data_IF_662494527737
#
_entry.id   IF_662494527737
#
_cell.length_a   1.000
_cell.length_b   1.000
_cell.length_c   1.000
_cell.angle_alpha   90.00
_cell.angle_beta   90.00
_cell.angle_gamma   90.00
#
_symmetry.space_group_name_H-M   'P 1'
#
loop_
_entity.id
_entity.type
_entity.pdbx_description
1 polymer ?
#
# COMPACT_ATOMS: atom_id res chain seq x y z
N UNK A 1 22.12 -10.19 26.00
CA UNK A 1 21.14 -10.57 25.32
C UNK A 1 20.14 -9.62 25.77
N UNK A 2 19.01 -9.23 25.19
CA UNK A 2 18.09 -8.41 25.70
C UNK A 2 16.64 -9.09 25.43
N UNK A 3 16.50 -10.22 26.73
CA UNK A 3 14.91 -10.74 26.05
C UNK A 3 13.67 -9.64 26.04
N UNK A 4 13.28 -9.73 24.93
CA UNK A 4 11.63 -9.11 24.47
C UNK A 4 11.23 -9.97 24.90
N UNK A 5 10.27 -9.60 26.04
CA UNK A 5 9.37 -10.77 26.12
C UNK A 5 7.93 -10.50 24.90
N UNK A 6 7.20 -11.47 25.16
CA UNK A 6 6.12 -11.87 23.36
C UNK A 6 5.37 -10.58 23.93
N UNK A 7 5.53 -10.05 22.62
CA UNK A 7 4.43 -8.63 22.24
C UNK A 7 2.81 -9.44 22.99
N UNK A 8 2.56 -8.26 24.14
CA UNK A 8 1.49 -7.95 25.26
C UNK A 8 -0.01 -8.38 24.04
N UNK A 9 -1.17 -8.96 24.81
CA UNK A 9 -2.16 -8.82 23.47
C UNK A 9 -2.75 -7.52 22.90
N UNK A 10 -2.48 -6.55 24.09
CA UNK A 10 -2.80 -4.88 23.95
C UNK A 10 -1.81 -4.66 22.91
N UNK A 11 -0.66 -4.76 22.89
CA UNK A 11 -0.08 -4.72 21.62
C UNK A 11 -0.28 -4.45 20.11
N UNK A 12 -0.59 -6.21 20.42
CA UNK A 12 -0.83 -7.11 19.09
C UNK A 12 -2.53 -5.91 18.43
N UNK A 13 -3.48 -5.81 19.65
CA UNK A 13 -4.60 -5.12 19.33
C UNK A 13 -4.51 -3.40 19.14
N UNK A 14 -3.48 -3.17 19.41
CA UNK A 14 -3.30 -1.54 18.74
C UNK A 14 -2.35 -1.44 18.18
N UNK A 15 -1.75 -3.16 16.88
CA UNK A 15 -1.42 -2.50 15.67
C UNK A 15 -2.78 -3.14 14.83
N UNK A 16 -3.58 -3.29 15.27
CA UNK A 16 -5.07 -3.58 14.24
C UNK A 16 -5.73 -2.03 14.15
N UNK A 17 -5.91 -1.19 15.04
CA UNK A 17 -6.22 0.25 15.23
C UNK A 17 -5.42 0.99 14.50
N UNK A 18 -4.14 0.75 14.76
CA UNK A 18 -2.79 1.20 13.45
C UNK A 18 -2.69 1.50 11.93
N UNK A 19 -3.26 0.12 11.57
CA UNK A 19 -3.45 -0.53 10.56
C UNK A 19 -4.54 0.23 9.67
N UNK A 20 -5.67 -0.09 10.45
CA UNK A 20 -6.65 0.40 10.00
C UNK A 20 -7.08 1.73 9.81
N UNK A 21 -6.32 2.77 10.91
CA UNK A 21 -6.17 4.14 10.45
C UNK A 21 -5.18 4.75 9.43
N UNK A 22 -3.97 4.20 9.01
CA UNK A 22 -3.32 3.70 8.09
C UNK A 22 -4.17 3.71 7.34
N UNK A 23 -5.09 2.62 6.90
CA UNK A 23 -5.75 2.26 5.66
C UNK A 23 -6.20 3.30 5.59
N UNK A 24 -7.62 3.88 6.08
CA UNK A 24 -8.19 5.10 5.90
C UNK A 24 -7.51 6.10 5.33
N UNK A 25 -6.28 6.31 6.06
CA UNK A 25 -5.84 7.61 5.69
C UNK A 25 -5.17 7.84 4.20
N UNK A 26 -4.85 6.63 3.91
CA UNK A 26 -4.37 6.43 2.60
C UNK A 26 -5.55 6.36 1.07
N UNK A 27 -6.75 5.89 1.88
CA UNK A 27 -7.89 6.39 0.82
C UNK A 27 -8.12 7.68 1.22
N UNK A 28 -8.52 8.45 1.86
CA UNK A 28 -8.52 9.78 2.09
C UNK A 28 -7.64 10.26 1.10
N UNK A 29 -6.64 10.39 1.50
CA UNK A 29 -5.64 10.77 0.23
C UNK A 29 -5.71 10.69 -0.83
N UNK A 30 -6.10 9.81 -1.55
CA UNK A 30 -6.24 9.15 -2.77
C UNK A 30 -7.76 10.28 -3.59
N UNK A 31 -8.71 9.92 -2.44
CA UNK A 31 -9.98 11.15 -2.33
C UNK A 31 -9.44 12.47 -2.63
N UNK A 32 -8.51 13.41 -2.15
CA UNK A 32 -8.43 14.41 -2.08
C UNK A 32 -8.11 15.16 -3.28
N UNK A 33 -6.71 13.70 -3.53
CA UNK A 33 -5.94 13.91 -4.59
C UNK A 33 -7.21 14.34 -6.06
N UNK A 34 -7.80 13.28 -6.04
CA UNK A 34 -8.93 13.12 -7.23
C UNK A 34 -9.90 14.38 -7.14
N UNK A 35 -10.84 14.69 -6.17
CA UNK A 35 -10.60 15.58 -5.47
C UNK A 35 -10.31 16.80 -6.33
N UNK A 36 -8.49 17.52 -6.02
CA UNK A 36 -7.91 18.40 -6.55
C UNK A 36 -8.09 18.44 -8.19
N UNK A 37 -7.73 16.92 -9.02
CA UNK A 37 -7.24 16.82 -10.02
C UNK A 37 -9.18 17.14 -11.03
N UNK A 38 -10.29 16.95 -10.60
CA UNK A 38 -11.33 17.12 -10.74
C UNK A 38 -11.66 19.13 -10.59
N UNK A 39 -11.04 19.46 -9.85
CA UNK A 39 -10.93 21.63 -9.46
C UNK A 39 -9.93 21.89 -10.97
N UNK A 40 -9.00 20.94 -11.20
CA UNK A 40 -8.22 21.55 -11.84
C UNK A 40 -8.70 21.05 -13.58
N UNK A 41 -9.05 20.35 -14.02
CA UNK A 41 -9.99 19.74 -15.08
C UNK A 41 -10.89 20.78 -15.46
N UNK A 42 -11.85 21.43 -14.02
CA UNK A 42 -12.68 22.63 -14.31
C UNK A 42 -12.16 23.82 -14.55
N UNK A 43 -10.94 24.17 -14.18
CA UNK A 43 -10.57 25.53 -14.32
C UNK A 43 -9.69 25.21 -15.95
N UNK A 44 -9.37 24.06 -16.14
CA UNK A 44 -8.81 23.89 -17.36
C UNK A 44 -9.98 23.78 -18.68
N UNK A 45 -10.76 24.03 -18.22
CA UNK A 45 -12.15 23.71 -19.04
C UNK A 45 -12.29 25.70 -19.24
N UNK A 46 -12.14 26.48 -18.29
CA UNK A 46 -12.77 27.57 -18.69
C UNK A 46 -11.29 28.63 -18.75
N UNK A 47 -10.15 27.84 -18.32
CA UNK A 47 -9.00 29.06 -18.80
C UNK A 47 -8.21 28.67 -20.29
N UNK A 48 -8.58 27.59 -21.33
CA UNK A 48 -8.66 27.75 -22.82
C UNK A 48 -9.67 27.51 -23.68
N UNK A 49 -9.52 28.41 -24.60
CA UNK A 49 -10.46 28.14 -25.78
C UNK A 49 -10.50 27.19 -26.35
N UNK A 50 -11.90 27.00 -26.75
CA UNK A 50 -12.10 25.62 -27.53
C UNK A 50 -11.51 25.40 -28.30
N UNK A 51 -10.43 25.09 -28.73
CA UNK A 51 -9.13 24.86 -29.62
C UNK A 51 -8.37 23.99 -29.89
N UNK A 52 -8.03 23.26 -30.84
CA UNK A 52 -7.72 21.92 -30.93
C UNK A 52 -6.02 22.52 -29.53
N UNK A 53 -5.62 21.46 -29.53
CA UNK A 53 -4.42 21.99 -28.31
C UNK A 53 -5.17 21.84 -27.16
N UNK A 54 -6.48 22.12 -26.50
CA UNK A 54 -7.20 21.98 -25.60
C UNK A 54 -6.82 20.62 -24.52
N UNK A 55 -6.30 21.32 -23.29
CA UNK A 55 -6.10 20.32 -22.33
C UNK A 55 -7.54 20.16 -21.48
N UNK A 56 -7.10 18.54 -20.81
CA UNK A 56 -8.44 18.31 -20.04
C UNK A 56 -8.39 16.89 -19.10
N UNK A 57 -8.37 16.67 -18.28
CA UNK A 57 -8.37 15.30 -17.41
C UNK A 57 -9.92 14.74 -17.69
N UNK A 58 -9.25 12.91 -18.41
CA UNK A 58 -10.09 12.45 -18.18
C UNK A 58 -10.09 10.98 -17.54
N UNK A 59 -10.86 10.36 -17.01
CA UNK A 59 -10.85 8.96 -16.56
C UNK A 59 -11.29 7.82 -17.85
N UNK A 60 -10.14 6.94 -17.75
CA UNK A 60 -10.34 5.68 -18.93
C UNK A 60 -10.13 4.71 -17.61
N UNK A 61 -10.67 3.68 -18.47
CA UNK A 61 -10.58 2.50 -18.40
C UNK A 61 -9.50 1.82 -18.58
N UNK A 62 -8.28 1.86 -17.20
CA UNK A 62 -6.96 1.05 -17.59
C UNK A 62 -7.09 -0.44 -17.00
N UNK A 63 -7.23 -1.38 -17.49
CA UNK A 63 -7.10 -3.21 -17.24
C UNK A 63 -8.12 -3.27 -15.92
N UNK A 64 -9.58 -2.37 -16.18
CA UNK A 64 -10.60 -2.56 -15.13
C UNK A 64 -10.81 -1.84 -14.37
N UNK A 65 -9.58 -0.45 -14.39
CA UNK A 65 -9.97 0.41 -13.58
C UNK A 65 -10.38 1.73 -14.03
N UNK A 66 -10.63 3.24 -13.39
CA UNK A 66 -10.69 4.28 -13.54
C UNK A 66 -9.00 5.02 -13.52
N UNK A 67 -8.70 5.55 -14.25
CA UNK A 67 -7.01 6.14 -14.19
C UNK A 67 -7.68 7.63 -14.69
N UNK A 68 -7.12 8.89 -14.33
CA UNK A 68 -6.87 9.89 -14.71
C UNK A 68 -5.80 9.98 -15.55
N UNK A 69 -6.04 10.65 -16.89
CA UNK A 69 -5.35 10.86 -18.01
C UNK A 69 -5.45 12.37 -18.50
N UNK A 70 -4.50 13.64 -18.63
CA UNK A 70 -4.20 14.63 -18.97
C UNK A 70 -4.59 14.13 -20.89
N UNK A 71 -5.40 14.58 -21.33
CA UNK A 71 -5.46 14.49 -22.56
C UNK A 71 -5.33 16.17 -23.25
N UNK A 72 -5.11 16.01 -24.24
CA UNK A 72 -5.08 16.74 -25.81
C UNK A 72 -6.14 16.80 -26.69
N UNK A 73 -7.35 17.65 -26.81
CA UNK A 73 -8.36 17.97 -27.75
C UNK A 73 -7.54 17.81 -29.11
N UNK A 74 -7.71 16.95 -30.07
CA UNK A 74 -7.45 17.80 -31.24
C UNK A 74 -8.81 17.59 -32.29
N UNK A 75 -8.69 18.74 -33.02
CA UNK A 75 -9.54 18.76 -33.98
C UNK A 75 -9.04 17.83 -35.68
N UNK A 76 -9.68 17.00 -35.97
CA UNK A 76 -9.08 16.16 -37.15
C UNK A 76 -9.92 16.88 -38.21
N UNK A 77 -9.13 16.37 -39.30
CA UNK A 77 -9.52 16.76 -40.90
C UNK A 77 -11.11 16.31 -41.33
N UNK A 78 -11.38 15.66 -40.61
CA UNK A 78 -12.92 14.81 -40.55
C UNK A 78 -13.93 15.47 -40.05
N UNK A 79 -13.72 16.71 -39.68
CA UNK A 79 -14.68 17.42 -38.60
C UNK A 79 -15.08 16.97 -37.45
N UNK A 80 -14.32 16.39 -36.45
CA UNK A 80 -14.51 15.52 -35.31
C UNK A 80 -13.21 15.88 -34.47
N UNK A 81 -13.86 15.71 -33.16
CA UNK A 81 -13.17 16.14 -32.02
C UNK A 81 -12.25 14.91 -31.60
N UNK A 82 -11.11 14.53 -31.60
CA UNK A 82 -10.14 13.48 -30.98
C UNK A 82 -9.52 13.71 -29.72
N UNK A 83 -9.63 13.04 -28.38
CA UNK A 83 -8.85 12.98 -27.24
C UNK A 83 -7.33 12.20 -27.36
N UNK A 84 -6.02 13.28 -27.60
CA UNK A 84 -5.14 12.65 -27.41
C UNK A 84 -4.39 12.56 -26.27
N UNK A 85 -4.01 11.03 -25.72
CA UNK A 85 -3.39 11.11 -24.32
C UNK A 85 -1.78 11.98 -24.01
N UNK A 86 -1.55 13.06 -23.08
CA UNK A 86 -0.37 13.27 -23.45
C UNK A 86 0.69 12.25 -22.23
N UNK A 87 1.87 12.52 -22.64
CA UNK A 87 2.69 11.54 -21.57
C UNK A 87 2.69 12.71 -20.56
N UNK A 88 2.91 12.25 -18.83
CA UNK A 88 2.89 12.91 -17.66
C UNK A 88 4.72 13.77 -18.09
N UNK A 89 5.68 13.21 -18.61
CA UNK A 89 6.87 14.28 -18.67
C UNK A 89 6.65 15.25 -20.01
N UNK A 90 5.85 15.35 -20.74
CA UNK A 90 5.37 16.21 -21.40
C UNK A 90 4.77 17.42 -21.24
N UNK A 91 3.26 17.20 -20.29
CA UNK A 91 2.45 18.33 -19.77
C UNK A 91 2.76 19.78 -19.91
N UNK A 92 3.87 20.02 -19.10
CA UNK A 92 4.02 21.26 -19.40
C UNK A 92 4.70 21.72 -20.44
N UNK A 93 4.77 20.96 -21.78
CA UNK A 93 5.77 21.48 -22.89
C UNK A 93 4.30 21.27 -23.90
N UNK A 94 3.50 20.70 -23.62
CA UNK A 94 2.36 20.64 -24.55
C UNK A 94 1.50 21.89 -24.69
N UNK A 95 1.66 22.44 -23.55
CA UNK A 95 0.70 23.75 -23.30
C UNK A 95 1.41 24.38 -24.12
N UNK A 96 -0.23 24.72 -25.06
CA UNK A 96 0.02 26.21 -26.55
C UNK A 96 0.33 27.58 -25.16
N UNK A 97 1.01 28.62 -26.25
CA UNK A 97 1.23 29.78 -25.60
C UNK A 97 0.95 30.37 -26.82
N UNK A 98 0.72 30.33 -27.98
CA UNK A 98 0.53 31.33 -28.88
C UNK A 98 -0.82 31.81 -29.14
N UNK A 99 -0.56 33.11 -29.34
CA UNK A 99 -2.41 33.58 -29.68
C UNK A 99 -2.22 33.65 -28.59
N UNK A 100 -4.12 33.63 -29.04
CA UNK A 100 -5.15 33.50 -27.97
C UNK A 100 -4.98 32.72 -26.70
N UNK A 101 -4.08 31.80 -26.41
CA UNK A 101 -3.30 30.74 -25.81
C UNK A 101 -2.57 31.52 -24.62
N UNK A 102 -1.92 33.25 -25.34
CA UNK A 102 -0.51 33.65 -24.69
C UNK A 102 -0.79 34.00 -23.21
N UNK A 103 -2.58 34.64 -23.12
CA UNK A 103 -2.38 35.10 -22.01
C UNK A 103 -2.71 33.95 -20.48
N UNK A 104 -3.37 33.07 -20.43
CA UNK A 104 -3.53 31.89 -19.58
C UNK A 104 -2.45 30.79 -20.21
N UNK A 105 -1.51 30.72 -20.55
CA UNK A 105 -0.26 29.52 -20.44
C UNK A 105 0.46 29.56 -19.42
N UNK A 106 0.80 30.99 -18.69
CA UNK A 106 1.49 30.78 -17.42
C UNK A 106 0.64 29.90 -16.70
N UNK A 107 -0.56 29.78 -16.25
CA UNK A 107 -1.30 29.93 -15.11
C UNK A 107 -1.60 27.97 -15.49
N UNK A 108 -1.86 27.68 -17.18
CA UNK A 108 -2.04 26.42 -16.87
C UNK A 108 -1.18 25.61 -16.95
N UNK A 109 0.05 26.11 -17.35
CA UNK A 109 1.83 25.62 -16.91
C UNK A 109 2.07 25.39 -15.64
N UNK A 110 1.25 25.95 -14.61
CA UNK A 110 1.36 26.05 -13.21
C UNK A 110 0.40 25.10 -12.75
N UNK A 111 -1.04 24.55 -13.26
CA UNK A 111 -1.56 23.62 -13.19
C UNK A 111 -1.37 22.14 -13.68
N UNK A 112 -0.22 22.21 -15.06
CA UNK A 112 0.08 21.19 -15.16
C UNK A 112 0.89 20.36 -14.50
N UNK A 113 2.03 21.47 -13.62
CA UNK A 113 2.64 21.19 -13.32
C UNK A 113 2.40 20.46 -11.59
N UNK A 114 0.79 20.76 -11.51
CA UNK A 114 0.57 20.23 -9.87
C UNK A 114 -0.09 19.10 -10.15
N UNK A 115 -0.51 18.89 -11.49
CA UNK A 115 -1.62 17.58 -11.87
C UNK A 115 -0.35 16.49 -12.46
N UNK A 116 1.11 16.63 -12.67
CA UNK A 116 1.96 16.05 -12.56
C UNK A 116 2.36 15.67 -11.08
N UNK A 117 2.27 16.38 -10.15
CA UNK A 117 2.64 15.96 -8.54
C UNK A 117 1.22 14.94 -8.66
N UNK A 118 0.35 15.69 -8.60
CA UNK A 118 -1.28 14.68 -7.91
C UNK A 118 -0.97 13.31 -8.48
N UNK A 119 -0.92 13.70 -9.68
CA UNK A 119 -0.88 11.84 -10.22
C UNK A 119 0.19 10.96 -9.75
N UNK A 120 1.20 11.59 -9.42
CA UNK A 120 2.76 10.60 -9.05
C UNK A 120 2.26 10.29 -7.54
N UNK A 121 1.67 11.54 -6.65
CA UNK A 121 1.70 11.10 -5.37
C UNK A 121 -0.11 9.92 -5.41
N UNK A 122 -0.42 10.15 -6.42
CA UNK A 122 -1.88 9.27 -6.26
C UNK A 122 -1.34 7.56 -6.65
N UNK A 123 -0.39 7.77 -7.68
CA UNK A 123 0.04 6.19 -7.98
C UNK A 123 0.85 5.76 -6.78
N UNK A 124 1.74 6.40 -6.28
CA UNK A 124 2.24 6.14 -5.16
C UNK A 124 1.40 5.20 -3.94
N UNK A 125 0.01 6.62 -3.40
CA UNK A 125 -0.87 5.79 -2.65
C UNK A 125 -1.11 4.71 -2.93
N UNK A 126 -1.84 4.76 -4.14
CA UNK A 126 -2.64 3.10 -4.86
C UNK A 126 -1.16 1.72 -4.65
N UNK A 127 0.00 2.18 -5.41
CA UNK A 127 0.65 1.07 -4.85
C UNK A 127 1.22 0.60 -3.28
N UNK A 128 1.38 1.76 -2.91
CA UNK A 128 1.39 1.14 -1.27
C UNK A 128 0.19 0.45 -0.43
N UNK A 129 -1.25 0.68 -0.96
CA UNK A 129 -2.51 -0.62 -0.96
C UNK A 129 -2.32 -1.04 -1.35
N UNK A 130 -1.64 -1.60 -2.39
CA UNK A 130 -1.78 -2.71 -3.35
C UNK A 130 -0.47 -3.86 -2.31
N UNK A 131 0.70 -3.23 -2.04
CA UNK A 131 1.67 -3.64 -1.64
C UNK A 131 1.00 -4.41 0.05
N UNK A 132 0.82 -3.44 0.80
CA UNK A 132 -0.02 -4.00 1.77
C UNK A 132 -0.92 -5.26 1.77
N UNK A 133 -1.73 -5.21 0.86
CA UNK A 133 -2.66 -6.37 0.23
C UNK A 133 -2.55 -7.42 0.35
N UNK A 134 -0.71 -7.20 -0.84
CA UNK A 134 -0.54 -8.30 -0.58
C UNK A 134 0.56 -9.07 -0.27
N UNK A 135 1.01 -8.12 0.63
CA UNK A 135 1.76 -8.70 1.74
C UNK A 135 0.76 -9.59 3.11
N UNK A 136 0.03 -8.53 3.48
CA UNK A 136 -1.39 -9.04 4.27
C UNK A 136 -1.95 -10.37 3.80
N UNK A 137 -1.55 -10.39 2.61
CA UNK A 137 -2.87 -12.08 1.98
C UNK A 137 -1.58 -13.11 2.04
N UNK A 138 -0.44 -12.69 1.51
CA UNK A 138 0.59 -13.72 1.42
C UNK A 138 0.88 -14.19 3.32
N UNK A 139 1.02 -13.69 4.21
CA UNK A 139 1.21 -13.80 5.59
C UNK A 139 -0.21 -14.83 6.23
N UNK A 140 -1.56 -14.17 5.51
CA UNK A 140 -2.55 -15.05 5.98
C UNK A 140 -2.53 -16.49 5.33
N UNK A 141 -1.85 -16.63 4.14
CA UNK A 141 -1.63 -17.96 3.34
C UNK A 141 -1.26 -19.02 4.24
N UNK A 142 -0.03 -18.17 5.33
CA UNK A 142 0.27 -19.43 6.19
C UNK A 142 -0.60 -19.89 7.42
N UNK A 143 -1.59 -19.64 7.59
CA UNK A 143 -3.16 -19.68 8.47
C UNK A 143 -2.89 -21.49 8.64
N UNK A 144 -3.22 -22.34 7.60
CA UNK A 144 -3.62 -23.37 7.74
C UNK A 144 -1.93 -24.45 8.03
N UNK A 145 -0.68 -23.80 7.75
CA UNK A 145 0.34 -24.42 8.60
C UNK A 145 0.38 -24.22 9.97
N UNK A 146 0.47 -23.08 10.15
CA UNK A 146 -0.29 -22.89 11.90
C UNK A 146 -1.16 -23.60 12.52
N UNK A 147 -2.04 -23.86 11.82
CA UNK A 147 -3.26 -24.87 12.28
C UNK A 147 -2.80 -26.21 12.67
N UNK A 148 -2.12 -26.71 11.26
CA UNK A 148 -1.09 -27.89 11.55
C UNK A 148 -0.37 -28.11 12.36
N UNK A 149 0.54 -26.93 12.61
CA UNK A 149 1.56 -27.16 14.24
C UNK A 149 0.86 -26.93 15.58
N UNK A 150 0.32 -26.10 15.55
CA UNK A 150 -0.57 -25.83 17.16
C UNK A 150 -1.36 -27.48 16.81
N UNK A 151 -2.14 -28.10 16.18
CA UNK A 151 -2.78 -29.19 16.26
C UNK A 151 -1.36 -30.81 17.10
N UNK A 152 -0.31 -30.60 16.26
CA UNK A 152 0.66 -31.74 16.62
C UNK A 152 1.46 -31.16 17.66
N UNK A 153 1.35 -29.99 18.27
CA UNK A 153 1.92 -29.42 19.79
C UNK A 153 0.96 -30.38 20.56
N UNK A 154 -0.33 -29.94 20.24
CA UNK A 154 -1.48 -30.22 21.66
C UNK A 154 -1.18 -31.69 21.33
N UNK A 155 -1.48 -32.40 20.58
CA UNK A 155 -0.93 -34.27 20.58
C UNK A 155 0.55 -34.35 21.24
N UNK A 156 1.23 -33.60 21.55
CA UNK A 156 2.60 -33.70 22.19
C UNK A 156 2.06 -33.68 23.57
N UNK A 157 1.39 -32.49 23.72
CA UNK A 157 1.57 -32.20 25.25
C UNK A 157 0.21 -32.98 25.97
N UNK A 158 -0.29 -33.54 25.07
CA UNK A 158 -1.39 -34.58 26.08
C UNK A 158 -0.61 -35.70 26.23
N UNK A 159 0.61 -35.90 24.99
CA UNK A 159 1.00 -37.27 25.15
C UNK A 159 2.14 -37.00 26.27
N UNK A 160 2.56 -35.78 26.55
CA UNK A 160 3.64 -35.95 28.00
C UNK A 160 2.58 -35.74 29.18
N UNK A 161 1.20 -35.20 29.71
CA UNK A 161 0.62 -35.24 30.50
C UNK A 161 0.53 -36.51 30.79
N UNK A 162 0.32 -37.71 30.00
CA UNK A 162 -0.28 -38.88 30.25
C UNK A 162 1.07 -39.91 30.66
N UNK A 163 2.18 -38.99 30.15
CA UNK A 163 3.22 -40.16 30.87
C UNK A 163 3.78 -39.59 32.09
N UNK A 164 3.36 -38.44 32.90
CA UNK A 164 3.64 -38.13 34.14
C UNK A 164 2.46 -38.51 35.18
N UNK A 165 1.19 -38.89 34.44
CA UNK A 165 0.11 -40.00 35.36
C UNK A 165 0.19 -41.09 35.38
N UNK A 166 1.01 -41.87 35.43
CA UNK A 166 1.25 -43.24 35.19
C UNK A 166 1.65 -44.02 36.58
N UNK A 167 1.39 -43.92 37.79
CA UNK A 167 1.99 -44.39 38.79
C UNK A 167 2.99 -45.16 39.22
N UNK A 168 2.95 -46.26 38.14
CA UNK A 168 4.37 -46.99 38.20
C UNK A 168 5.13 -46.80 37.17
N UNK A 169 5.61 -45.78 36.87
CA UNK A 169 6.68 -45.26 35.77
C UNK A 169 7.87 -45.15 36.73
N UNK A 170 8.87 -46.47 37.08
CA UNK A 170 9.81 -46.44 38.16
C UNK A 170 10.95 -44.96 37.56
N UNK A 171 11.05 -44.07 38.90
CA UNK A 171 11.65 -42.94 38.94
C UNK A 171 12.97 -43.32 37.92
N UNK A 172 13.13 -42.46 36.70
CA UNK A 172 14.48 -42.54 35.57
C UNK A 172 15.60 -41.94 36.68
N UNK A 173 16.30 -42.57 36.20
CA UNK A 173 17.64 -42.65 37.19
C UNK A 173 17.97 -40.97 37.58
N UNK A 174 18.03 -40.78 38.65
CA UNK A 174 18.10 -39.51 39.59
C UNK A 174 19.59 -39.31 38.97
N UNK A 175 19.44 -38.16 38.34
CA UNK A 175 20.78 -37.44 38.22
C UNK A 175 21.41 -36.93 39.21
N UNK A 176 22.24 -38.14 39.98
CA UNK A 176 22.74 -37.86 41.37
C UNK A 176 23.97 -37.92 40.65
N UNK A 177 24.31 -37.10 39.86
CA UNK A 177 25.63 -36.57 39.78
C UNK A 177 25.97 -36.04 40.61
N UNK A 178 26.52 -37.45 41.63
CA UNK A 178 26.90 -36.72 42.93
C UNK A 178 28.52 -36.43 43.17
N UNK A 179 28.71 -35.26 43.66
CA UNK A 179 29.96 -34.61 42.82
C UNK A 179 30.90 -35.13 44.13
N UNK A 180 31.42 -36.52 44.02
CA UNK A 180 32.65 -36.76 44.87
C UNK A 180 33.84 -36.57 44.31
N UNK A 181 33.98 -35.47 44.74
CA UNK A 181 35.02 -34.66 44.66
C UNK A 181 35.52 -34.59 46.44
N UNK A 182 36.64 -35.95 46.50
CA UNK A 182 37.21 -36.20 47.94
C UNK A 182 38.08 -35.19 48.18
N UNK A 183 38.63 -34.11 49.31
CA UNK A 183 39.84 -33.51 49.85
C UNK A 183 40.94 -34.25 49.81
N UNK A 184 41.86 -33.60 48.86
CA UNK A 184 43.17 -34.11 48.80
C UNK A 184 43.66 -32.63 49.82
N UNK A 185 43.84 -32.50 51.28
CA UNK A 185 45.04 -31.81 51.88
C UNK A 185 46.38 -32.48 51.72
N UNK A 186 47.23 -31.44 51.24
CA UNK A 186 48.55 -30.75 51.43
C UNK A 186 49.47 -30.92 50.58
#
# INVERSE_FOLDING_TARGET
>A
MAFHPPPNLDEILGLVAQTEATGTTLAELVIQIDIQLAKIDEALGKLQPWKSGKLRIKWWKKRGKLVPFVVKWVYVRSGLWRAERVNLESLVLVVKTSHEWRADSPVVKDLMRMTKKLLALRTRALEAIQHFKATAALSISNQPQLESMNADLDDLLVALENRTEDPDSEPGPSSAVLLEMAPEDD
#
